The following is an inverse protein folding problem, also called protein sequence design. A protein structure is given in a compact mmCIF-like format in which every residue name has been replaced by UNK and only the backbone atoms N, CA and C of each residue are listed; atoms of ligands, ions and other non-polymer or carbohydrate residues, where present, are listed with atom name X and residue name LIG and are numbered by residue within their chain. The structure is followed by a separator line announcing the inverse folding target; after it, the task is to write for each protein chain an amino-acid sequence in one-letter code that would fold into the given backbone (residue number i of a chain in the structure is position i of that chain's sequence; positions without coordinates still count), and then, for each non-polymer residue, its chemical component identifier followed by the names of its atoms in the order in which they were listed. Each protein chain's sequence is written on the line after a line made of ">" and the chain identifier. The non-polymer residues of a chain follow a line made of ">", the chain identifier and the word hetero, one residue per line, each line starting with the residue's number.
data_IF_040053376270
#
_entry.id   IF_040053376270
#
_cell.length_a   1.000
_cell.length_b   1.000
_cell.length_c   1.000
_cell.angle_alpha   90.00
_cell.angle_beta   90.00
_cell.angle_gamma   90.00
#
_symmetry.space_group_name_H-M   'P 1'
#
loop_
_entity.id
_entity.type
_entity.pdbx_description
1 polymer ?
#
# COMPACT_ATOMS: atom_id res chain seq x y z
N UNK A 1 8.42 2.64 40.96
CA UNK A 1 8.23 3.86 40.08
C UNK A 1 8.19 2.49 38.37
N UNK A 2 7.76 2.40 37.84
CA UNK A 2 7.64 2.28 36.33
C UNK A 2 8.43 2.51 35.93
N UNK A 3 9.53 2.24 34.86
CA UNK A 3 10.60 2.56 34.07
C UNK A 3 9.06 3.39 32.67
N UNK A 4 9.15 4.52 32.61
CA UNK A 4 8.66 4.75 31.44
C UNK A 4 8.97 4.25 29.64
N UNK A 5 8.31 3.73 29.15
CA UNK A 5 8.33 3.23 27.64
C UNK A 5 8.40 3.96 26.63
N UNK A 6 9.42 3.96 25.86
CA UNK A 6 9.62 4.47 24.71
C UNK A 6 9.17 3.63 23.40
N UNK A 7 8.02 3.63 22.90
CA UNK A 7 7.04 2.96 21.88
C UNK A 7 7.12 3.28 20.50
N UNK A 8 7.64 2.80 19.36
CA UNK A 8 7.42 2.85 18.24
C UNK A 8 6.81 2.08 17.55
N UNK A 9 5.83 2.90 16.89
CA UNK A 9 5.27 2.26 15.18
C UNK A 9 5.21 2.47 14.09
N UNK A 10 5.69 1.52 13.19
CA UNK A 10 5.90 1.55 11.80
C UNK A 10 4.86 1.29 10.88
N UNK A 11 4.55 1.78 10.39
CA UNK A 11 3.32 1.13 9.26
C UNK A 11 4.70 1.70 7.56
N UNK A 12 4.02 0.48 6.56
CA UNK A 12 4.48 0.69 5.47
C UNK A 12 3.68 1.19 4.34
N UNK A 13 4.32 2.15 3.63
CA UNK A 13 3.91 3.28 2.20
C UNK A 13 3.12 2.32 1.65
N UNK A 14 1.67 2.24 1.16
CA UNK A 14 1.10 1.85 0.36
C UNK A 14 1.26 -0.06 0.50
N UNK A 15 1.10 -0.02 0.69
CA UNK A 15 2.28 -1.65 1.33
C UNK A 15 1.83 -2.93 -0.13
N UNK A 16 0.21 -3.11 -0.39
CA UNK A 16 0.70 -3.75 -1.47
C UNK A 16 0.70 -3.28 -2.38
N UNK A 17 0.67 -2.15 -2.89
CA UNK A 17 1.14 -1.44 -4.04
C UNK A 17 2.27 -0.88 -4.11
N UNK A 18 3.17 -1.41 -3.31
CA UNK A 18 4.57 -0.52 -2.81
C UNK A 18 5.22 -2.30 -3.63
N UNK A 19 4.47 -3.35 -3.08
CA UNK A 19 4.93 -4.74 -3.50
C UNK A 19 4.84 -5.18 -5.01
N UNK A 20 3.40 -4.15 -5.56
CA UNK A 20 3.25 -4.60 -7.10
C UNK A 20 4.32 -3.96 -7.73
N UNK A 21 4.89 -2.80 -7.47
CA UNK A 21 5.71 -2.26 -8.05
C UNK A 21 7.16 -2.93 -8.18
N UNK A 22 7.17 -3.40 -6.92
CA UNK A 22 9.24 -3.69 -6.96
C UNK A 22 8.71 -5.27 -7.55
N UNK A 23 7.56 -5.93 -7.29
CA UNK A 23 7.78 -7.05 -8.56
C UNK A 23 7.71 -7.23 -9.74
N UNK A 24 7.03 -5.74 -10.12
CA UNK A 24 6.77 -5.32 -11.61
C UNK A 24 7.14 -4.36 -11.53
N UNK A 25 8.22 -4.05 -12.12
CA UNK A 25 8.87 -2.89 -12.12
C UNK A 25 8.24 -1.68 -12.93
N UNK A 26 7.30 -2.16 -13.71
CA UNK A 26 6.64 -1.40 -15.02
C UNK A 26 5.51 -0.64 -14.70
N UNK A 27 5.25 -0.94 -13.37
CA UNK A 27 4.38 -0.04 -12.50
C UNK A 27 4.69 1.18 -11.80
N UNK A 28 5.81 1.50 -11.78
CA UNK A 28 6.54 2.10 -10.59
C UNK A 28 6.36 3.49 -10.96
N UNK A 29 6.12 4.01 -12.49
CA UNK A 29 5.64 5.53 -12.63
C UNK A 29 4.58 5.47 -13.34
N UNK A 30 3.49 4.48 -13.24
CA UNK A 30 2.29 4.28 -13.23
C UNK A 30 1.24 4.94 -11.66
N UNK A 31 0.21 5.44 -12.02
CA UNK A 31 -1.00 5.44 -11.42
C UNK A 31 -1.42 4.33 -11.16
N UNK A 32 -1.83 3.71 -9.67
CA UNK A 32 -1.93 2.06 -10.06
C UNK A 32 -2.49 2.02 -8.32
N UNK A 33 -3.82 1.36 -8.59
CA UNK A 33 -4.44 0.43 -7.41
C UNK A 33 -4.57 -1.00 -7.28
N UNK A 34 -4.72 -1.60 -6.03
CA UNK A 34 -4.45 -2.96 -5.62
C UNK A 34 -6.04 -3.11 -5.38
N UNK A 35 -7.07 -4.24 -6.02
CA UNK A 35 -8.48 -4.44 -5.63
C UNK A 35 -8.69 -5.49 -6.55
N UNK A 36 -10.19 -5.74 -5.71
CA UNK A 36 -10.92 -6.87 -6.26
C UNK A 36 -11.35 -6.62 -8.49
N UNK A 37 -11.87 -7.67 -8.34
CA UNK A 37 -12.16 -7.69 -9.72
C UNK A 37 -13.03 -6.72 -10.03
N UNK A 38 -13.21 -5.74 -11.53
CA UNK A 38 -14.13 -4.80 -11.49
C UNK A 38 -15.42 -5.52 -12.22
N UNK A 39 -15.66 -6.53 -12.53
CA UNK A 39 -16.10 -7.45 -12.85
C UNK A 39 -17.39 -7.83 -11.35
N UNK A 40 -16.38 -8.49 -10.66
CA UNK A 40 -17.51 -8.57 -9.79
C UNK A 40 -17.94 -7.74 -8.77
N UNK A 41 -18.14 -6.26 -8.85
CA UNK A 41 -18.28 -5.09 -7.72
C UNK A 41 -16.81 -5.03 -6.76
N UNK A 42 -15.53 -5.71 -7.40
CA UNK A 42 -14.69 -5.29 -6.75
C UNK A 42 -14.24 -3.79 -6.11
N UNK A 43 -13.65 -3.38 -4.97
CA UNK A 43 -13.04 -2.66 -3.97
C UNK A 43 -11.98 -2.58 -3.86
N UNK A 44 -11.16 -1.24 -3.73
CA UNK A 44 -10.25 -0.72 -4.08
C UNK A 44 -9.06 -0.87 -2.63
N UNK A 45 -8.15 -1.93 -2.13
CA UNK A 45 -8.01 -2.19 -0.75
C UNK A 45 -6.26 -0.94 -0.72
N UNK A 46 -5.89 -0.36 -1.63
CA UNK A 46 -4.54 0.33 -1.23
C UNK A 46 -4.14 0.54 -3.11
N UNK A 47 -4.22 2.18 -3.01
CA UNK A 47 -3.48 2.52 -3.91
C UNK A 47 -1.59 3.37 -4.02
N UNK A 48 -0.78 3.49 -4.98
CA UNK A 48 0.49 4.21 -4.90
C UNK A 48 -0.20 5.90 -4.82
N UNK A 49 0.64 6.56 -4.33
CA UNK A 49 0.78 7.96 -4.30
C UNK A 49 0.57 8.43 -5.54
N UNK A 50 1.01 8.26 -6.81
CA UNK A 50 0.40 8.93 -7.98
C UNK A 50 -1.23 8.90 -8.88
N UNK A 51 -1.78 8.21 -7.44
CA UNK A 51 -3.17 7.70 -7.93
C UNK A 51 -4.18 7.92 -6.47
N UNK A 52 -3.78 8.57 -5.76
CA UNK A 52 -4.43 9.00 -4.43
C UNK A 52 -5.04 10.36 -4.98
#
# INVERSE_FOLDING_TARGET
>A
MSEERKIIHCDCDCFYASIEMRDNPELTDKPIAVGGSPERRGVVATCNYAAR
#
